data_IF_341576951699
#
_entry.id   IF_341576951699
#
_cell.length_a   1.000
_cell.length_b   1.000
_cell.length_c   1.000
_cell.angle_alpha   90.00
_cell.angle_beta   90.00
_cell.angle_gamma   90.00
#
_symmetry.space_group_name_H-M   'P 1'
#
loop_
_entity.id
_entity.type
_entity.pdbx_description
1 polymer ?
#
# COMPACT_ATOMS: atom_id res chain seq x y z
N UNK A 1 -66.72 22.99 -15.78
CA UNK A 1 -65.50 24.21 -15.34
C UNK A 1 -64.66 24.29 -14.45
N UNK A 2 -63.52 24.73 -14.05
CA UNK A 2 -62.39 24.85 -13.45
C UNK A 2 -61.48 23.69 -13.68
N UNK A 3 -60.60 23.40 -14.86
CA UNK A 3 -59.57 23.60 -14.03
C UNK A 3 -58.42 23.59 -13.31
N UNK A 4 -57.47 22.61 -13.19
CA UNK A 4 -56.58 23.09 -13.03
C UNK A 4 -55.01 21.52 -12.94
N UNK A 5 -54.64 21.05 -14.17
CA UNK A 5 -53.39 20.19 -14.46
C UNK A 5 -52.27 21.05 -14.07
N UNK A 6 -51.58 20.95 -12.63
CA UNK A 6 -50.23 21.23 -12.49
C UNK A 6 -49.25 20.54 -12.60
N UNK A 7 -48.60 20.64 -13.54
CA UNK A 7 -47.82 20.47 -14.00
C UNK A 7 -46.75 21.48 -13.04
N UNK A 8 -45.73 20.56 -12.55
CA UNK A 8 -44.59 20.93 -11.90
C UNK A 8 -43.16 20.14 -12.37
N UNK A 9 -42.44 20.75 -13.49
CA UNK A 9 -41.33 20.88 -14.17
C UNK A 9 -40.10 20.88 -13.23
N UNK A 10 -39.26 20.10 -13.28
CA UNK A 10 -37.79 20.46 -13.05
C UNK A 10 -36.74 21.72 -12.28
N UNK A 11 -36.12 20.84 -11.50
CA UNK A 11 -34.88 21.70 -11.62
C UNK A 11 -33.84 21.03 -10.60
N UNK A 12 -32.66 20.52 -11.40
CA UNK A 12 -31.48 19.81 -10.52
C UNK A 12 -30.81 20.45 -9.53
N UNK A 13 -30.08 19.81 -8.96
CA UNK A 13 -28.83 19.78 -8.32
C UNK A 13 -28.77 21.03 -6.94
N UNK A 14 -28.42 20.55 -5.50
CA UNK A 14 -27.60 20.34 -4.98
C UNK A 14 -27.52 19.83 -3.64
N UNK A 15 -26.52 18.53 -3.65
CA UNK A 15 -25.26 19.24 -2.96
C UNK A 15 -25.43 17.81 -1.91
N UNK A 16 -25.02 16.56 -1.78
CA UNK A 16 -24.09 15.70 -1.03
C UNK A 16 -24.30 16.42 0.33
N UNK A 17 -24.44 15.78 1.44
CA UNK A 17 -24.15 15.52 2.55
C UNK A 17 -23.58 13.93 2.46
N UNK A 18 -23.18 13.02 2.17
CA UNK A 18 -22.55 11.63 2.30
C UNK A 18 -22.21 11.93 4.36
N UNK A 19 -22.66 11.85 5.17
CA UNK A 19 -22.23 11.50 6.50
C UNK A 19 -21.46 10.86 6.37
N UNK A 20 -20.20 10.48 5.93
CA UNK A 20 -19.20 9.80 6.34
C UNK A 20 -18.95 10.71 7.77
N UNK A 21 -19.40 9.90 8.36
CA UNK A 21 -18.75 9.53 10.40
C UNK A 21 -19.47 8.00 10.34
N UNK A 22 -18.42 7.30 10.30
CA UNK A 22 -17.15 7.89 11.06
C UNK A 22 -16.14 6.81 10.22
N UNK A 23 -14.57 7.36 10.48
CA UNK A 23 -13.39 6.91 10.69
C UNK A 23 -13.26 5.19 10.81
N UNK A 24 -13.84 4.22 9.47
CA UNK A 24 -13.36 3.65 9.59
C UNK A 24 -11.39 3.15 9.60
N UNK A 25 -11.09 2.93 10.82
CA UNK A 25 -9.77 3.21 11.02
C UNK A 25 -8.76 1.94 10.09
N UNK A 26 -8.84 2.26 8.94
CA UNK A 26 -7.52 1.69 8.08
C UNK A 26 -6.08 1.90 9.27
N UNK A 27 -5.75 1.49 10.00
CA UNK A 27 -4.55 1.38 10.63
C UNK A 27 -3.91 0.70 9.51
N UNK A 28 -3.79 1.07 8.36
CA UNK A 28 -2.77 0.89 7.02
C UNK A 28 -1.14 1.39 7.72
N UNK A 29 -0.59 0.91 8.89
CA UNK A 29 0.05 1.33 9.68
C UNK A 29 1.79 0.59 8.74
N UNK A 30 1.61 1.29 7.53
CA UNK A 30 2.70 0.23 6.98
C UNK A 30 4.32 0.72 7.56
N UNK A 31 5.38 0.11 7.40
CA UNK A 31 7.02 -0.09 7.33
C UNK A 31 7.22 0.95 6.94
N UNK A 32 8.23 1.90 7.31
CA UNK A 32 8.39 2.97 7.18
C UNK A 32 10.44 2.12 7.10
N UNK A 33 10.89 2.66 6.25
CA UNK A 33 12.31 2.53 5.96
C UNK A 33 13.31 2.65 4.93
N UNK A 34 14.53 2.34 5.05
CA UNK A 34 15.57 2.50 3.98
C UNK A 34 15.53 1.00 3.14
N UNK A 35 15.78 1.09 2.14
CA UNK A 35 16.00 -0.16 1.05
C UNK A 35 17.99 0.03 1.43
N UNK A 36 17.83 -1.52 1.70
CA UNK A 36 19.05 -1.82 1.54
C UNK A 36 19.65 -2.39 0.67
N UNK A 37 18.54 -3.20 0.22
CA UNK A 37 18.87 -4.57 -0.81
C UNK A 37 17.37 -4.42 -1.66
N UNK A 38 17.99 -4.40 -3.30
CA UNK A 38 16.60 -5.27 -3.98
C UNK A 38 17.47 -6.24 -4.86
N UNK A 39 16.72 -7.41 -5.03
CA UNK A 39 17.23 -8.32 -6.03
C UNK A 39 15.77 -9.21 -6.64
N UNK A 40 16.23 -9.74 -7.54
CA UNK A 40 15.06 -10.84 -8.12
C UNK A 40 15.99 -11.75 -8.12
N UNK A 41 15.36 -13.10 -7.45
CA UNK A 41 15.74 -14.60 -7.66
C UNK A 41 15.05 -15.34 -8.27
N UNK A 42 15.89 -16.41 -9.08
CA UNK A 42 14.79 -17.85 -9.76
C UNK A 42 14.86 -19.07 -8.95
N UNK A 43 13.30 -19.24 -8.10
CA UNK A 43 13.58 -19.93 -7.41
C UNK A 43 12.75 -21.04 -8.28
N UNK A 44 13.26 -22.36 -8.75
CA UNK A 44 12.95 -23.22 -9.98
C UNK A 44 12.14 -22.73 -11.05
N UNK A 45 11.05 -22.30 -11.02
CA UNK A 45 10.71 -21.73 -12.18
C UNK A 45 9.50 -20.41 -12.21
N UNK A 46 9.82 -19.98 -11.42
CA UNK A 46 9.16 -18.92 -10.34
C UNK A 46 10.26 -17.57 -10.35
N UNK A 47 10.01 -16.64 -10.41
CA UNK A 47 11.05 -15.15 -10.58
C UNK A 47 10.40 -14.39 -9.23
N UNK A 48 10.92 -14.15 -8.39
CA UNK A 48 10.90 -13.48 -6.91
C UNK A 48 11.54 -12.46 -6.85
N UNK A 49 10.61 -11.70 -6.54
CA UNK A 49 11.32 -9.77 -6.57
C UNK A 49 10.99 -9.67 -4.89
N UNK A 50 12.10 -9.15 -4.71
CA UNK A 50 12.13 -8.79 -2.85
C UNK A 50 12.94 -7.03 -2.74
N UNK A 51 12.70 -6.75 -2.05
CA UNK A 51 13.15 -5.64 -1.17
C UNK A 51 13.99 -5.89 0.22
N UNK A 52 15.17 -5.66 0.43
CA UNK A 52 15.46 -5.29 2.01
C UNK A 52 15.40 -4.56 2.52
N UNK A 53 14.81 -3.84 3.55
CA UNK A 53 14.54 -2.70 4.18
C UNK A 53 14.69 -2.95 5.78
N UNK A 54 15.37 -1.63 5.68
CA UNK A 54 16.16 -1.55 7.14
C UNK A 54 14.71 -0.70 8.09
N UNK A 55 14.19 -0.69 8.87
CA UNK A 55 13.21 -0.29 9.91
C UNK A 55 13.55 1.28 10.80
N UNK A 56 12.70 2.19 9.84
CA UNK A 56 13.07 3.85 10.79
C UNK A 56 12.78 3.43 12.22
N UNK A 57 11.36 3.19 12.52
CA UNK A 57 10.97 3.50 13.88
C UNK A 57 9.89 1.65 14.32
N UNK A 58 10.25 1.02 14.94
CA UNK A 58 9.90 0.10 15.52
C UNK A 58 10.25 -1.87 15.16
N UNK A 59 10.56 -2.61 15.85
CA UNK A 59 10.60 -3.90 15.61
C UNK A 59 9.62 -4.53 15.06
N UNK A 60 9.48 -5.02 14.00
CA UNK A 60 8.21 -5.95 13.11
C UNK A 60 8.75 -7.01 13.99
N UNK A 61 8.26 -7.49 15.12
CA UNK A 61 8.17 -9.21 15.76
C UNK A 61 9.85 -9.21 16.16
N UNK A 62 9.81 -7.67 16.54
CA UNK A 62 11.52 -7.70 16.93
C UNK A 62 12.72 -7.50 16.23
N UNK A 63 12.38 -7.47 15.03
CA UNK A 63 13.23 -7.18 14.04
C UNK A 63 13.30 -6.15 13.43
N UNK A 64 14.64 -5.04 13.08
CA UNK A 64 14.99 -4.18 13.04
C UNK A 64 14.74 -4.01 11.10
N UNK A 65 15.23 -5.47 10.17
CA UNK A 65 15.46 -5.63 8.82
C UNK A 65 13.44 -6.56 8.61
N UNK A 66 13.36 -5.82 7.15
CA UNK A 66 12.28 -6.67 6.67
C UNK A 66 12.88 -7.27 5.59
N UNK A 67 12.57 -8.70 5.18
CA UNK A 67 12.61 -8.97 3.41
C UNK A 67 10.91 -8.51 3.11
N UNK A 68 10.83 -7.78 2.14
CA UNK A 68 9.57 -7.84 0.94
C UNK A 68 9.23 -8.66 -0.23
N UNK A 69 8.57 -9.75 -0.19
CA UNK A 69 8.82 -10.03 -1.62
C UNK A 69 7.49 -9.19 -2.67
N UNK A 70 8.21 -8.97 -3.20
CA UNK A 70 7.06 -7.75 -4.49
C UNK A 70 6.58 -8.89 -5.43
N UNK A 71 5.15 -9.02 -5.88
CA UNK A 71 4.43 -9.98 -7.05
C UNK A 71 3.55 -8.98 -7.85
N UNK A 72 4.95 -8.15 -9.09
CA UNK A 72 4.77 -6.97 -10.06
C UNK A 72 3.59 -6.83 -10.59
N UNK A 73 2.83 -8.55 -10.61
CA UNK A 73 1.50 -8.63 -11.12
C UNK A 73 0.31 -7.91 -10.56
N UNK A 74 0.42 -7.71 -8.86
CA UNK A 74 -0.51 -7.15 -8.47
C UNK A 74 -0.09 -5.72 -7.56
N UNK A 75 0.95 -5.17 -7.96
CA UNK A 75 1.30 -4.17 -7.78
C UNK A 75 1.81 -3.28 -8.73
N UNK A 76 1.07 -1.29 -8.62
CA UNK A 76 1.89 -0.64 -9.76
C UNK A 76 3.12 -0.10 -9.57
N UNK A 77 3.60 -0.76 -8.63
CA UNK A 77 5.23 -0.38 -8.54
C UNK A 77 6.33 -1.43 -9.32
N UNK A 78 7.10 -0.97 -10.02
CA UNK A 78 8.35 -1.78 -11.20
C UNK A 78 9.52 -1.77 -10.18
N UNK A 79 9.75 -2.68 -9.67
CA UNK A 79 11.08 -3.36 -8.97
C UNK A 79 12.06 -2.32 -9.40
N UNK A 80 12.65 -2.16 -10.94
CA UNK A 80 13.73 -1.73 -11.46
C UNK A 80 13.90 0.22 -11.14
N UNK A 81 12.39 0.65 -10.62
CA UNK A 81 12.13 1.86 -9.95
C UNK A 81 13.58 1.69 -8.63
N UNK A 82 12.84 0.79 -7.65
CA UNK A 82 13.69 0.77 -6.39
C UNK A 82 15.19 0.57 -6.14
N UNK A 83 15.50 1.29 -5.48
CA UNK A 83 16.85 1.58 -5.22
C UNK A 83 17.16 1.62 -3.70
N UNK A 84 18.71 1.04 -3.89
CA UNK A 84 19.31 1.22 -2.46
C UNK A 84 19.38 2.68 -1.90
N UNK A 85 19.25 3.09 -0.81
CA UNK A 85 19.10 4.26 -0.15
C UNK A 85 17.72 4.95 -0.28
N UNK A 86 16.66 4.34 -0.71
CA UNK A 86 15.35 4.84 -0.81
C UNK A 86 14.80 4.90 0.57
N UNK A 87 14.27 5.94 0.76
CA UNK A 87 13.02 5.64 1.77
C UNK A 87 11.75 5.18 1.56
N UNK A 88 11.35 4.15 1.64
CA UNK A 88 9.80 3.93 1.36
C UNK A 88 9.01 3.40 2.68
N UNK A 89 7.64 3.19 2.63
CA UNK A 89 6.83 2.81 2.99
C UNK A 89 5.94 1.52 2.72
N UNK A 90 6.17 0.27 3.46
CA UNK A 90 5.67 -1.16 3.01
C UNK A 90 4.54 -1.10 3.37
N UNK A 91 3.46 -1.12 3.12
CA UNK A 91 1.93 -1.73 3.20
C UNK A 91 1.86 -3.38 3.24
N UNK A 92 1.68 -4.27 3.84
CA UNK A 92 2.08 -5.84 3.83
C UNK A 92 0.60 -6.52 3.82
N UNK A 93 0.59 -7.66 2.95
CA UNK A 93 -0.57 -8.10 3.63
C UNK A 93 -0.49 -9.48 4.27
N UNK A 94 0.59 -9.59 4.98
CA UNK A 94 0.90 -10.12 5.85
C UNK A 94 2.22 -10.55 5.94
N UNK A 95 2.38 -12.07 7.01
CA UNK A 95 3.70 -12.91 7.17
C UNK A 95 3.18 -13.56 6.19
N UNK A 96 5.14 -14.32 5.08
CA UNK A 96 5.46 -15.08 4.51
C UNK A 96 5.77 -16.20 5.00
N UNK A 97 7.11 -15.84 5.58
CA UNK A 97 7.59 -16.83 6.71
C UNK A 97 7.82 -15.95 7.94
N UNK A 98 7.74 -17.02 8.58
CA UNK A 98 8.62 -17.08 10.31
C UNK A 98 9.92 -17.10 9.72
N UNK A 99 11.06 -16.33 9.92
CA UNK A 99 12.56 -16.38 9.22
C UNK A 99 13.13 -15.28 10.29
N UNK A 100 14.12 -15.13 10.23
CA UNK A 100 15.28 -13.81 10.85
C UNK A 100 16.17 -12.91 9.66
N UNK A 101 15.79 -12.33 9.29
CA UNK A 101 14.51 -11.45 9.44
C UNK A 101 13.35 -12.12 8.86
N UNK A 102 12.60 -11.26 9.29
CA UNK A 102 11.04 -11.72 8.41
C UNK A 102 11.13 -11.16 7.17
N UNK A 103 10.13 -12.65 6.52
CA UNK A 103 9.50 -12.37 5.00
C UNK A 103 7.89 -12.10 5.15
N UNK A 104 8.00 -10.82 4.42
CA UNK A 104 6.55 -10.49 4.51
C UNK A 104 5.66 -10.40 2.89
N UNK A 105 4.80 -10.29 2.42
CA UNK A 105 3.88 -9.96 1.38
C UNK A 105 3.96 -8.53 0.75
N UNK A 106 4.41 -7.93 0.46
CA UNK A 106 3.88 -6.41 -0.50
C UNK A 106 2.75 -6.33 -0.33
N UNK A 107 1.46 -5.56 -0.41
CA UNK A 107 0.49 -4.73 -0.84
C UNK A 107 0.72 -3.71 -1.34
N UNK A 108 1.73 -2.96 -0.92
CA UNK A 108 1.93 -1.41 -1.35
C UNK A 108 3.40 -1.49 -1.27
N UNK A 109 3.84 -0.46 -1.96
CA UNK A 109 5.50 0.14 -1.54
C UNK A 109 5.67 1.53 -2.17
N UNK A 110 5.27 2.70 -1.22
CA UNK A 110 5.47 3.72 -1.74
C UNK A 110 6.68 4.55 -1.64
N UNK A 111 7.12 5.42 -2.09
CA UNK A 111 8.57 6.23 -2.32
C UNK A 111 8.02 7.05 -1.88
N UNK A 112 8.97 7.48 -0.72
CA UNK A 112 8.95 8.73 0.00
C UNK A 112 10.28 10.08 -0.80
N UNK A 113 9.39 10.61 -1.06
CA UNK A 113 10.54 11.50 -1.92
C UNK A 113 11.16 12.23 -0.84
N UNK A 114 12.37 12.62 -0.50
CA UNK A 114 13.20 13.86 0.03
C UNK A 114 13.10 14.69 -0.39
N UNK A 115 11.93 15.99 -0.17
CA UNK A 115 12.06 17.19 -0.26
C UNK A 115 13.44 18.11 -0.36
#
# INVERSE_FOLDING_TARGET
>A
MKKSFLFILLIFAASILFSCSDSSGNNDNGFKGEIIEVKTIKEQEDEIDYIKINLESGSFKGAYTLIVNIHEEELEIDINRLKVGQKVEVITNGIIAESKPPKVLAKEIKIIENE
#
